data_IF_069764996235
#
_entry.id   IF_069764996235
#
_cell.length_a   1.000
_cell.length_b   1.000
_cell.length_c   1.000
_cell.angle_alpha   90.00
_cell.angle_beta   90.00
_cell.angle_gamma   90.00
#
_symmetry.space_group_name_H-M   'P 1'
#
loop_
_entity.id
_entity.type
_entity.pdbx_description
1 polymer ?
#
# COMPACT_ATOMS: atom_id res chain seq x y z
N UNK A 1 -1.43 -13.25 -9.53
CA UNK A 1 -1.91 -11.99 -8.36
C UNK A 1 -1.77 -13.07 -6.64
N UNK A 2 -0.82 -12.42 -5.94
CA UNK A 2 -0.86 -12.54 -4.45
C UNK A 2 -0.90 -11.91 -3.75
N UNK A 3 -1.60 -11.65 -2.38
CA UNK A 3 -2.00 -10.72 -1.35
C UNK A 3 -2.25 -10.91 -0.34
N UNK A 4 -1.83 -10.07 0.89
CA UNK A 4 -2.42 -10.64 2.14
C UNK A 4 -3.27 -9.68 2.50
N UNK A 5 -4.27 -10.30 4.02
CA UNK A 5 -5.25 -9.70 4.30
C UNK A 5 -5.10 -10.56 6.19
N UNK A 6 -4.69 -9.95 6.76
CA UNK A 6 -4.79 -10.16 7.99
C UNK A 6 -5.42 -9.98 9.33
N UNK A 7 -6.38 -9.97 9.16
CA UNK A 7 -7.91 -9.36 10.21
C UNK A 7 -8.55 -10.83 10.04
N UNK A 8 -8.76 -10.73 11.30
CA UNK A 8 -8.45 -9.81 12.42
C UNK A 8 -7.11 -10.50 13.08
N UNK A 9 -6.80 -11.69 13.09
CA UNK A 9 -5.12 -11.92 13.94
C UNK A 9 -4.82 -13.28 12.81
N UNK A 10 -4.33 -12.51 11.39
CA UNK A 10 -3.88 -13.65 10.78
C UNK A 10 -2.28 -13.46 10.01
N UNK A 11 -1.98 -12.07 10.87
CA UNK A 11 -0.58 -11.60 10.58
C UNK A 11 0.62 -12.90 11.45
N UNK A 12 0.20 -13.23 12.19
CA UNK A 12 1.31 -14.63 12.78
C UNK A 12 1.65 -15.48 11.89
N UNK A 13 0.35 -15.74 11.21
CA UNK A 13 0.67 -16.57 10.05
C UNK A 13 1.70 -16.62 9.04
N UNK A 14 2.15 -15.51 8.89
CA UNK A 14 3.07 -14.65 7.73
C UNK A 14 4.44 -14.22 8.32
N UNK A 15 4.49 -13.95 9.67
CA UNK A 15 5.73 -13.46 10.23
C UNK A 15 5.16 -13.77 11.39
N UNK A 16 6.84 -13.74 12.64
CA UNK A 16 6.59 -13.96 13.64
C UNK A 16 6.55 -12.45 14.18
N UNK A 17 5.08 -12.27 15.28
CA UNK A 17 4.82 -11.08 15.70
C UNK A 17 3.66 -11.36 16.88
N UNK A 18 3.40 -10.16 18.05
CA UNK A 18 2.13 -10.05 18.80
C UNK A 18 1.01 -9.82 18.10
N UNK A 19 0.40 -10.37 17.90
CA UNK A 19 -0.61 -9.76 16.48
C UNK A 19 -1.85 -9.81 17.54
N UNK A 20 -1.86 -8.55 18.20
CA UNK A 20 -2.81 -7.85 19.29
C UNK A 20 -2.82 -6.26 18.85
N UNK A 21 -4.06 -6.17 18.66
CA UNK A 21 -4.52 -4.43 18.01
C UNK A 21 -3.44 -3.19 18.69
N UNK A 22 -3.47 -3.34 20.20
CA UNK A 22 -2.77 -2.47 20.75
C UNK A 22 -1.42 -2.67 20.98
N UNK A 23 -0.69 -3.91 20.00
CA UNK A 23 0.76 -4.13 20.43
C UNK A 23 1.78 -3.51 18.64
N UNK A 24 1.82 -2.31 18.51
CA UNK A 24 1.82 -1.74 17.37
C UNK A 24 3.47 -1.60 17.53
N UNK A 25 3.68 -1.51 16.01
CA UNK A 25 5.11 -1.73 15.40
C UNK A 25 5.45 -0.98 14.54
N UNK A 26 6.39 -0.30 14.05
CA UNK A 26 7.02 -0.08 12.66
C UNK A 26 7.17 -1.12 11.98
N UNK A 27 7.30 -1.49 10.62
CA UNK A 27 7.80 -2.39 9.78
C UNK A 27 8.64 -1.87 8.55
N UNK A 28 9.60 -2.67 8.28
CA UNK A 28 10.32 -2.42 6.92
C UNK A 28 10.46 -3.85 6.27
N UNK A 29 10.07 -3.92 4.74
CA UNK A 29 9.12 -4.67 3.71
C UNK A 29 10.77 -4.82 2.75
N UNK A 30 11.26 -5.64 2.84
CA UNK A 30 11.68 -6.38 1.71
C UNK A 30 11.46 -7.70 0.76
N UNK A 31 11.13 -7.35 0.00
CA UNK A 31 10.47 -8.56 -0.97
C UNK A 31 11.33 -8.94 -2.46
N UNK A 32 11.55 -10.55 -2.20
CA UNK A 32 12.40 -10.83 -3.92
C UNK A 32 11.20 -11.50 -4.94
N UNK A 33 10.70 -10.38 -5.65
CA UNK A 33 9.53 -11.06 -6.56
C UNK A 33 10.59 -11.09 -8.30
N UNK A 34 9.81 -12.04 -9.11
CA UNK A 34 10.22 -12.17 -10.54
C UNK A 34 10.26 -10.71 -11.05
N UNK A 35 11.04 -10.37 -12.07
CA UNK A 35 11.84 -9.36 -12.81
C UNK A 35 10.26 -8.59 -13.12
N UNK A 36 9.59 -9.73 -14.01
CA UNK A 36 7.96 -8.85 -14.61
C UNK A 36 7.22 -8.34 -14.02
N UNK A 37 7.27 -8.73 -12.30
CA UNK A 37 6.04 -8.37 -11.43
C UNK A 37 6.43 -7.02 -10.85
N UNK A 38 5.40 -6.74 -10.19
CA UNK A 38 4.97 -5.22 -9.31
C UNK A 38 4.73 -5.86 -7.72
N UNK A 39 5.75 -5.18 -7.03
CA UNK A 39 5.24 -5.53 -5.15
C UNK A 39 4.43 -4.01 -5.04
N UNK A 40 3.43 -4.62 -3.94
CA UNK A 40 3.44 -3.13 -3.47
C UNK A 40 2.92 -3.53 -1.91
N UNK A 41 3.10 -2.17 -1.26
CA UNK A 41 3.27 -2.21 0.30
C UNK A 41 2.47 -1.18 0.88
N UNK A 42 1.70 -1.23 2.15
CA UNK A 42 1.77 0.09 2.54
C UNK A 42 2.44 1.85 2.68
N UNK A 43 3.30 1.52 2.16
CA UNK A 43 4.79 2.40 2.06
C UNK A 43 5.02 2.60 0.65
N UNK A 44 5.98 3.84 0.19
CA UNK A 44 6.25 3.72 -1.20
C UNK A 44 7.78 2.45 -1.16
N UNK A 45 7.59 2.43 -2.10
CA UNK A 45 9.11 1.77 -3.10
C UNK A 45 10.35 2.89 -2.71
N UNK A 46 11.10 1.96 -1.78
CA UNK A 46 12.71 3.09 -1.32
C UNK A 46 13.42 2.79 -2.50
N UNK A 47 13.76 1.45 -2.67
CA UNK A 47 14.85 1.14 -3.72
C UNK A 47 14.84 -0.44 -4.77
N UNK A 48 14.77 -0.63 -5.18
CA UNK A 48 14.52 -1.98 -6.44
C UNK A 48 16.07 -1.99 -6.61
N UNK A 49 16.81 -3.37 -6.07
CA UNK A 49 17.66 -3.98 -6.94
C UNK A 49 17.67 -5.25 -7.51
N UNK A 50 18.44 -5.75 -8.76
CA UNK A 50 18.52 -6.95 -9.13
C UNK A 50 18.97 -7.89 -8.09
N UNK A 51 18.36 -9.62 -8.21
CA UNK A 51 18.50 -10.58 -7.32
C UNK A 51 19.88 -10.82 -7.82
N UNK A 52 20.41 -11.36 -7.15
CA UNK A 52 21.75 -12.60 -7.57
C UNK A 52 21.18 -14.16 -6.96
N UNK A 53 19.95 -14.35 -6.97
CA UNK A 53 18.95 -15.36 -7.04
C UNK A 53 19.34 -16.08 -8.38
N UNK A 54 19.87 -17.42 -8.72
CA UNK A 54 19.98 -18.33 -9.90
C UNK A 54 18.54 -18.53 -10.40
N UNK A 55 18.19 -17.97 -11.38
CA UNK A 55 17.08 -18.36 -12.49
C UNK A 55 16.50 -19.72 -12.07
N UNK A 56 16.92 -20.37 -11.72
CA UNK A 56 16.68 -21.92 -11.85
C UNK A 56 16.37 -22.23 -13.33
N UNK A 57 15.88 -23.42 -13.56
CA UNK A 57 16.30 -24.27 -15.27
C UNK A 57 15.34 -23.05 -15.96
N UNK A 58 14.61 -22.50 -15.50
CA UNK A 58 13.64 -21.25 -16.74
C UNK A 58 14.56 -20.07 -17.41
N UNK A 59 15.83 -19.62 -16.67
CA UNK A 59 16.44 -18.14 -16.27
C UNK A 59 15.13 -17.48 -16.22
N UNK A 60 14.65 -17.14 -14.93
CA UNK A 60 13.89 -16.56 -14.59
C UNK A 60 14.62 -14.94 -13.85
N UNK A 61 14.57 -14.23 -14.10
CA UNK A 61 15.41 -12.57 -13.75
C UNK A 61 14.19 -12.39 -11.98
N UNK A 62 15.11 -11.45 -11.47
CA UNK A 62 14.13 -11.68 -10.16
C UNK A 62 14.70 -10.41 -9.70
N UNK A 63 14.17 -9.86 -8.95
CA UNK A 63 14.73 -8.58 -8.26
C UNK A 63 13.81 -8.11 -7.16
N UNK A 64 15.00 -7.67 -6.01
CA UNK A 64 14.47 -7.33 -4.51
C UNK A 64 14.01 -5.97 -4.73
N UNK A 65 12.65 -5.88 -3.92
CA UNK A 65 11.82 -4.45 -3.83
C UNK A 65 12.00 -4.18 -2.28
N UNK A 66 12.71 -2.78 -1.84
CA UNK A 66 12.76 -2.54 -0.25
C UNK A 66 11.81 -1.10 -0.45
N UNK A 67 10.85 -1.69 0.61
CA UNK A 67 9.84 -0.35 0.89
C UNK A 67 10.33 0.46 1.94
N UNK A 68 9.91 1.62 2.16
CA UNK A 68 10.21 2.75 3.52
C UNK A 68 9.68 2.10 4.29
N UNK A 69 9.68 2.54 5.86
CA UNK A 69 9.30 2.17 7.06
C UNK A 69 8.46 2.83 7.09
N UNK A 70 7.41 1.56 7.61
CA UNK A 70 6.41 2.02 8.20
C UNK A 70 6.00 3.15 9.31
N UNK A 71 5.06 4.13 9.53
CA UNK A 71 4.64 4.40 10.88
C UNK A 71 4.21 3.21 11.68
N UNK A 72 4.04 3.50 13.10
CA UNK A 72 4.01 2.53 14.12
C UNK A 72 2.46 2.06 13.94
N UNK A 73 2.25 1.03 13.44
CA UNK A 73 0.84 0.61 13.23
C UNK A 73 0.47 -1.02 13.75
N UNK A 74 -0.62 -0.95 13.93
CA UNK A 74 -1.31 -2.60 13.87
C UNK A 74 -0.76 -3.77 13.20
N UNK A 75 -0.46 -4.76 13.31
CA UNK A 75 0.12 -5.87 12.74
C UNK A 75 -0.75 -6.35 11.24
N UNK A 76 -1.91 -6.18 11.82
CA UNK A 76 -3.51 -6.82 11.31
C UNK A 76 -3.71 -5.78 9.93
N UNK A 77 -3.00 -4.49 9.92
CA UNK A 77 -3.05 -3.28 9.09
C UNK A 77 -1.76 -3.60 7.90
N UNK A 78 -1.05 -4.03 8.06
CA UNK A 78 0.32 -4.32 7.63
C UNK A 78 0.07 -5.00 6.00
N UNK A 79 0.50 -5.12 5.04
CA UNK A 79 -0.30 -5.28 4.05
C UNK A 79 1.05 -5.63 2.61
N UNK A 80 0.65 -6.53 1.75
CA UNK A 80 2.02 -6.49 0.71
C UNK A 80 0.54 -7.01 -0.39
N UNK A 81 1.00 -6.62 -1.99
CA UNK A 81 0.64 -7.47 -2.87
C UNK A 81 1.90 -7.46 -3.70
N UNK A 82 1.78 -8.41 -4.80
CA UNK A 82 3.00 -8.96 -5.52
C UNK A 82 2.12 -9.55 -7.36
N UNK A 83 1.90 -9.42 -8.07
CA UNK A 83 1.43 -9.69 -9.82
C UNK A 83 1.91 -8.78 -10.58
N UNK A 84 1.44 -8.76 -11.80
CA UNK A 84 1.30 -7.72 -12.84
C UNK A 84 0.00 -7.15 -12.83
N UNK A 85 0.05 -5.76 -12.48
CA UNK A 85 -0.66 -4.69 -12.06
C UNK A 85 -1.01 -3.48 -13.47
N UNK A 86 -1.99 -3.76 -13.53
CA UNK A 86 -2.16 -2.34 -14.14
C UNK A 86 -3.07 -1.18 -12.83
N UNK A 87 -2.87 -0.23 -13.43
CA UNK A 87 -3.56 0.79 -12.34
C UNK A 87 -4.45 1.81 -13.63
N UNK A 88 -5.45 2.57 -12.56
CA UNK A 88 -5.87 4.18 -13.00
C UNK A 88 -5.96 4.95 -11.46
N UNK A 89 -4.92 6.14 -12.15
CA UNK A 89 -5.16 7.20 -11.71
C UNK A 89 -5.67 8.77 -11.54
N UNK A 90 -5.73 9.03 -10.55
CA UNK A 90 -6.53 10.70 -9.95
C UNK A 90 -5.66 11.09 -9.11
N UNK A 91 -6.14 12.46 -9.26
CA UNK A 91 -5.41 13.27 -8.05
C UNK A 91 -6.81 13.50 -6.69
N UNK A 92 -6.24 14.04 -5.52
CA UNK A 92 -7.70 14.22 -4.56
C UNK A 92 -7.31 16.20 -4.99
N UNK A 93 -8.69 16.70 -4.73
CA UNK A 93 -8.91 18.22 -4.97
C UNK A 93 -8.41 19.36 -3.75
N UNK A 94 -8.53 18.40 -2.90
CA UNK A 94 -7.70 18.73 -1.65
C UNK A 94 -6.52 18.72 -1.81
N UNK A 95 -5.88 19.81 -0.83
CA UNK A 95 -4.26 19.85 -1.15
C UNK A 95 -3.59 19.81 0.24
N UNK A 96 -2.57 18.69 0.85
CA UNK A 96 -2.17 18.32 1.56
C UNK A 96 -0.91 18.36 1.85
N UNK A 97 -0.49 19.25 2.65
CA UNK A 97 0.87 19.93 3.09
C UNK A 97 1.46 20.36 1.43
N UNK A 98 0.08 21.23 1.34
CA UNK A 98 0.53 22.09 -0.20
C UNK A 98 0.05 21.06 -1.46
N UNK A 99 0.49 19.94 -1.40
CA UNK A 99 0.66 19.08 -2.46
C UNK A 99 -0.54 18.19 -2.73
N UNK A 100 -1.70 17.74 -4.15
CA UNK A 100 -2.37 16.84 -4.38
C UNK A 100 -1.98 15.65 -4.54
N UNK A 101 -2.63 14.71 -3.39
CA UNK A 101 -2.32 13.41 -3.22
C UNK A 101 -2.92 12.38 -4.62
N UNK A 102 -1.89 11.84 -4.96
CA UNK A 102 -2.31 10.84 -6.13
C UNK A 102 -3.17 9.40 -5.21
N UNK A 103 -3.71 9.08 -5.52
CA UNK A 103 -4.66 7.93 -5.33
C UNK A 103 -4.95 7.37 -6.53
N UNK A 104 -4.22 5.54 -6.22
CA UNK A 104 -4.33 4.89 -7.31
C UNK A 104 -5.02 4.08 -6.99
N UNK A 105 -5.99 3.46 -8.18
CA UNK A 105 -6.43 1.69 -8.36
C UNK A 105 -6.41 0.76 -8.77
N UNK A 106 -4.96 -0.11 -8.28
CA UNK A 106 -4.71 -1.54 -9.15
C UNK A 106 -5.54 -2.37 -9.07
N UNK A 107 -5.30 -2.77 -10.44
CA UNK A 107 -6.44 -3.98 -11.09
C UNK A 107 -5.28 -5.10 -11.71
N UNK A 108 -5.98 -6.21 -12.05
CA UNK A 108 -5.12 -7.13 -12.99
C UNK A 108 -5.03 -6.36 -13.76
N UNK A 109 -3.71 -6.49 -14.88
CA UNK A 109 -3.50 -6.08 -15.81
C UNK A 109 -4.51 -6.47 -16.82
N UNK A 110 -4.87 -5.25 -17.87
CA UNK A 110 -6.49 -5.35 -18.72
C UNK A 110 -7.73 -5.15 -18.30
N UNK A 111 -7.33 -4.77 -16.88
CA UNK A 111 -9.00 -4.86 -16.69
C UNK A 111 -8.87 -3.40 -15.55
N UNK A 112 -8.53 -2.58 -16.07
CA UNK A 112 -7.52 -1.23 -15.26
C UNK A 112 -9.57 -0.48 -15.96
N UNK A 113 -10.08 -0.73 -16.75
CA UNK A 113 -11.26 -0.15 -16.48
C UNK A 113 -12.44 -0.14 -15.72
N UNK A 114 -12.14 -1.48 -14.92
CA UNK A 114 -12.94 -1.93 -13.98
C UNK A 114 -12.92 -0.86 -12.33
N UNK A 115 -11.25 -0.35 -12.55
CA UNK A 115 -10.76 0.10 -11.29
C UNK A 115 -11.51 1.69 -11.60
N UNK A 116 -12.18 2.15 -12.55
CA UNK A 116 -12.58 3.90 -12.48
C UNK A 116 -13.76 4.18 -11.66
N UNK A 117 -14.66 2.88 -11.38
CA UNK A 117 -15.76 3.68 -10.33
C UNK A 117 -15.11 3.51 -9.18
N UNK A 118 -14.05 2.93 -8.41
CA UNK A 118 -13.46 3.05 -7.18
C UNK A 118 -12.73 4.26 -7.27
N UNK A 119 -12.26 4.06 -8.01
CA UNK A 119 -11.14 5.57 -8.40
C UNK A 119 -11.83 6.90 -8.07
N UNK A 120 -12.98 7.32 -9.03
CA UNK A 120 -13.83 8.25 -8.58
C UNK A 120 -14.49 8.10 -7.41
N UNK A 121 -14.91 7.20 -6.47
CA UNK A 121 -15.18 7.34 -4.97
C UNK A 121 -14.25 7.58 -4.31
N UNK A 122 -13.30 6.70 -4.55
CA UNK A 122 -11.90 7.20 -3.27
C UNK A 122 -11.19 8.23 -3.08
N UNK A 123 -11.04 9.05 -4.00
CA UNK A 123 -10.53 10.83 -3.61
C UNK A 123 -11.12 11.16 -2.80
N UNK A 124 -12.44 11.47 -3.81
CA UNK A 124 -13.57 11.88 -2.70
C UNK A 124 -14.19 11.61 -1.02
N UNK A 125 -13.71 10.18 -0.92
CA UNK A 125 -14.04 9.81 0.50
C UNK A 125 -12.62 10.62 1.50
N UNK A 126 -11.46 9.97 0.67
CA UNK A 126 -10.12 10.66 1.51
C UNK A 126 -10.47 12.07 1.66
N UNK A 127 -10.95 12.81 0.52
CA UNK A 127 -11.40 14.29 1.13
C UNK A 127 -12.09 14.87 2.44
N UNK A 128 -13.23 13.77 2.12
CA UNK A 128 -14.63 13.86 3.14
C UNK A 128 -14.11 13.58 4.37
N UNK A 129 -13.67 12.32 4.73
CA UNK A 129 -12.92 11.56 5.48
C UNK A 129 -12.09 13.05 6.34
N UNK A 130 -10.96 13.85 5.61
CA UNK A 130 -9.50 14.58 6.04
C UNK A 130 -10.55 15.65 6.50
N UNK A 131 -11.63 15.99 6.14
CA UNK A 131 -12.37 17.36 6.70
C UNK A 131 -13.26 17.17 7.59
N UNK A 132 -14.06 15.60 8.46
CA UNK A 132 -14.64 15.56 9.09
C UNK A 132 -13.66 15.48 10.63
N UNK A 133 -12.02 14.72 10.35
CA UNK A 133 -11.35 14.63 11.14
C UNK A 133 -10.69 15.73 11.63
N UNK A 134 -10.74 16.58 10.94
CA UNK A 134 -10.29 17.88 10.94
C UNK A 134 -11.36 18.99 11.72
N UNK A 135 -12.09 18.64 11.51
CA UNK A 135 -12.93 19.58 12.27
C UNK A 135 -13.76 18.87 13.45
N UNK A 136 -12.57 17.56 13.89
CA UNK A 136 -13.88 16.96 15.37
C UNK A 136 -12.72 17.03 16.06
N UNK A 137 -11.79 17.28 15.93
CA UNK A 137 -9.69 17.21 16.65
C UNK A 137 -9.61 18.93 16.47
N UNK A 138 -9.26 19.45 17.96
CA UNK A 138 -7.99 20.73 17.91
C UNK A 138 -7.08 20.31 17.36
N UNK A 139 -6.57 21.60 16.62
CA UNK A 139 -5.09 21.29 15.60
C UNK A 139 -4.05 20.79 16.43
N UNK A 140 -3.27 19.48 16.61
CA UNK A 140 -2.20 19.21 17.01
C UNK A 140 -1.45 19.84 16.02
N UNK A 141 -0.31 20.20 16.13
CA UNK A 141 0.90 20.17 15.63
C UNK A 141 1.34 18.95 15.08
N UNK A 142 1.34 17.51 15.65
CA UNK A 142 1.98 16.26 14.67
C UNK A 142 1.25 16.10 13.50
N UNK A 143 -0.08 16.45 13.25
CA UNK A 143 -0.79 16.17 12.50
C UNK A 143 -0.42 15.79 11.02
N UNK A 144 0.03 17.08 10.85
CA UNK A 144 0.78 17.09 9.76
C UNK A 144 1.84 16.70 8.90
N UNK A 145 2.72 15.46 10.01
CA UNK A 145 3.49 14.63 9.64
C UNK A 145 3.29 13.17 9.58
N UNK A 146 1.56 13.11 9.65
CA UNK A 146 1.37 11.74 9.74
C UNK A 146 0.81 11.37 8.31
N UNK A 147 0.06 12.94 7.84
CA UNK A 147 -0.57 12.72 6.41
C UNK A 147 0.49 12.80 5.17
N UNK A 148 1.93 13.51 5.89
CA UNK A 148 3.04 13.09 4.79
C UNK A 148 3.79 11.97 4.37
N UNK A 149 3.14 10.85 5.55
CA UNK A 149 4.46 9.82 5.43
C UNK A 149 3.36 8.61 4.71
N UNK A 150 2.25 8.92 3.72
CA UNK A 150 1.58 8.32 3.10
C UNK A 150 1.86 8.79 1.37
N UNK A 151 2.43 8.57 0.85
CA UNK A 151 2.74 8.79 -0.52
C UNK A 151 1.85 8.26 -1.69
N UNK A 152 1.44 6.85 -1.08
CA UNK A 152 0.75 5.92 -1.98
C UNK A 152 -0.59 5.52 -1.29
N UNK A 153 -1.85 6.08 -1.30
CA UNK A 153 -2.69 5.33 -0.39
C UNK A 153 -2.89 4.12 -1.94
N UNK A 154 -2.78 2.91 -1.47
CA UNK A 154 -3.22 2.14 -2.36
C UNK A 154 -4.26 1.40 -1.88
N UNK A 155 -5.52 1.25 -3.00
CA UNK A 155 -6.71 0.98 -2.91
C UNK A 155 -6.71 -0.76 -3.64
N UNK A 156 -6.99 -1.45 -3.37
CA UNK A 156 -6.79 -3.16 -3.42
C UNK A 156 -8.22 -3.32 -4.09
N UNK A 157 -8.63 -3.29 -5.10
CA UNK A 157 -10.31 -3.78 -5.33
C UNK A 157 -9.77 -5.50 -5.50
N UNK A 158 -9.56 -5.99 -5.06
CA UNK A 158 -9.67 -7.76 -4.86
C UNK A 158 -11.72 -8.18 -5.38
N UNK A 159 -11.59 -7.81 -6.85
CA UNK A 159 -12.78 -8.66 -7.49
C UNK A 159 -12.19 -9.88 -7.22
N UNK A 160 -12.75 -10.89 -6.04
CA UNK A 160 -13.04 -12.18 -6.18
C UNK A 160 -14.10 -12.33 -7.09
N UNK A 161 -14.04 -13.60 -8.11
CA UNK A 161 -14.76 -14.62 -8.40
C UNK A 161 -14.15 -15.35 -8.00
#
# INVERSE_FOLDING_TARGET
MLSTQFQPCDARRAFPCFDEPALKASFELSIEIPDDQTALCNTPEKETTPSSRPGGSAGWKWKVVQFEKSLVMSTYLYTWAVGDFGYVEAETERRYSGRRLPVRVYTTKGLEEQGRYALEHAWKIIDLLSEVRTSSQPPQDHDADHLQAVPNRMLFSSCCT
#
